data_IF_748839426212
#
_entry.id   IF_748839426212
#
_cell.length_a   1.000
_cell.length_b   1.000
_cell.length_c   1.000
_cell.angle_alpha   90.00
_cell.angle_beta   90.00
_cell.angle_gamma   90.00
#
_symmetry.space_group_name_H-M   'P 1'
#
loop_
_entity.id
_entity.type
_entity.pdbx_description
1 polymer ?
#
# COMPACT_ATOMS: atom_id res chain seq x y z
N UNK A 1 8.83 17.66 4.37
CA UNK A 1 7.78 16.94 4.23
C UNK A 1 6.52 17.09 5.29
N UNK A 2 5.50 17.23 5.22
CA UNK A 2 4.08 17.57 5.18
C UNK A 2 3.12 16.54 6.25
N UNK A 3 3.80 15.14 6.10
CA UNK A 3 3.46 14.03 6.92
C UNK A 3 4.83 13.33 7.93
N UNK A 4 4.58 13.45 8.82
CA UNK A 4 5.11 13.22 10.18
C UNK A 4 4.39 12.09 10.82
N UNK A 5 5.31 11.44 11.41
CA UNK A 5 4.26 10.15 12.20
C UNK A 5 4.17 11.04 13.28
N UNK A 6 3.87 10.44 14.11
CA UNK A 6 3.91 10.59 15.55
C UNK A 6 5.13 10.77 16.88
N UNK A 7 4.94 11.87 17.61
CA UNK A 7 6.20 12.22 18.71
C UNK A 7 6.35 10.27 19.30
N UNK A 8 7.86 10.08 19.01
CA UNK A 8 8.91 8.83 19.12
C UNK A 8 9.63 8.82 20.01
N UNK A 9 10.05 7.93 21.02
CA UNK A 9 11.05 7.93 22.11
C UNK A 9 11.96 6.86 21.21
N UNK A 10 11.68 5.89 20.36
CA UNK A 10 12.19 5.14 19.85
C UNK A 10 13.97 5.86 19.00
N UNK A 11 14.98 4.53 19.37
CA UNK A 11 16.28 5.25 18.53
C UNK A 11 16.11 5.59 17.36
N UNK A 12 15.49 5.18 16.18
CA UNK A 12 15.34 5.29 14.94
C UNK A 12 14.38 6.44 14.79
N UNK A 13 14.05 7.09 15.48
CA UNK A 13 13.31 8.66 15.29
C UNK A 13 14.04 9.51 14.41
N UNK A 14 13.23 10.13 13.39
CA UNK A 14 13.99 11.49 13.27
C UNK A 14 13.74 12.77 13.47
N UNK A 15 14.42 13.93 13.49
CA UNK A 15 14.80 14.63 13.80
C UNK A 15 14.88 15.77 12.46
N UNK A 16 13.67 17.14 12.63
CA UNK A 16 14.27 17.95 11.44
C UNK A 16 14.98 19.25 11.90
N UNK A 17 16.18 19.34 10.97
CA UNK A 17 16.57 19.89 11.70
C UNK A 17 17.41 21.35 10.91
N UNK A 18 16.74 21.34 9.63
CA UNK A 18 16.62 22.62 8.35
C UNK A 18 15.20 23.55 8.71
N UNK A 19 15.17 24.39 9.98
CA UNK A 19 14.41 25.33 10.12
C UNK A 19 14.76 26.77 9.17
N UNK A 20 14.29 27.00 8.90
CA UNK A 20 12.44 27.46 8.44
C UNK A 20 12.04 26.50 7.14
N UNK A 21 12.77 25.95 6.43
CA UNK A 21 12.39 25.26 4.84
C UNK A 21 11.73 23.60 5.09
N UNK A 22 11.80 23.00 6.15
CA UNK A 22 11.47 21.80 7.02
C UNK A 22 10.16 22.13 7.76
N UNK A 23 9.52 21.42 7.08
CA UNK A 23 7.55 21.66 7.62
C UNK A 23 7.14 20.63 9.24
N UNK A 24 8.07 19.87 9.18
CA UNK A 24 8.52 18.91 9.84
C UNK A 24 8.68 19.82 11.79
N UNK A 25 8.24 18.86 12.81
CA UNK A 25 8.15 19.38 14.16
C UNK A 25 10.06 19.62 14.16
N UNK A 26 10.44 20.43 15.02
CA UNK A 26 11.59 21.15 15.74
C UNK A 26 12.17 20.26 17.02
N UNK A 27 11.10 19.89 17.46
CA UNK A 27 11.66 19.66 19.28
C UNK A 27 11.59 17.97 19.22
N UNK A 28 10.92 17.31 18.75
CA UNK A 28 10.78 15.87 18.98
C UNK A 28 11.00 14.67 17.68
N UNK A 29 11.63 13.56 18.41
CA UNK A 29 12.10 12.91 17.17
C UNK A 29 10.35 11.97 16.97
N UNK A 30 10.20 11.76 15.45
CA UNK A 30 9.45 11.58 14.58
C UNK A 30 9.12 10.06 14.23
N UNK A 31 7.91 9.43 14.08
CA UNK A 31 8.36 8.25 13.34
C UNK A 31 8.47 8.64 11.84
N UNK A 32 9.60 8.04 10.99
CA UNK A 32 9.97 8.06 10.21
C UNK A 32 9.47 7.04 8.47
N UNK A 33 7.80 7.46 9.17
CA UNK A 33 6.72 7.15 8.14
C UNK A 33 6.74 6.59 6.66
N UNK A 34 7.58 7.79 6.22
CA UNK A 34 8.00 8.22 4.41
C UNK A 34 8.93 6.30 4.11
N UNK A 35 9.80 6.02 5.27
CA UNK A 35 10.61 5.00 5.22
C UNK A 35 9.76 3.47 5.54
N UNK A 36 8.77 3.54 6.78
CA UNK A 36 7.44 2.48 6.66
C UNK A 36 7.17 2.29 5.46
N UNK A 37 6.70 3.35 4.63
CA UNK A 37 5.89 3.69 3.31
C UNK A 37 6.40 2.55 1.99
N UNK A 38 7.89 2.94 1.91
CA UNK A 38 8.40 2.61 0.77
C UNK A 38 8.94 1.32 1.28
N UNK A 39 9.07 0.76 2.82
CA UNK A 39 9.62 -0.95 3.20
C UNK A 39 8.41 -1.49 2.58
N UNK A 40 6.94 -1.13 2.96
CA UNK A 40 5.71 -1.75 2.41
C UNK A 40 5.71 -1.84 1.08
N UNK A 41 5.82 -0.92 0.12
CA UNK A 41 5.78 -0.81 -1.53
C UNK A 41 6.70 -1.63 -1.72
N UNK A 42 7.81 -1.56 -1.56
CA UNK A 42 9.28 -2.87 -2.02
C UNK A 42 8.43 -4.47 -1.55
N UNK A 43 8.03 -4.87 -0.30
CA UNK A 43 7.81 -5.89 0.25
C UNK A 43 6.51 -6.32 -0.89
N UNK A 44 5.53 -5.43 -1.24
CA UNK A 44 4.53 -6.00 -2.20
C UNK A 44 4.71 -6.06 -3.22
N UNK A 45 5.70 -4.98 -3.63
CA UNK A 45 6.30 -5.56 -5.21
C UNK A 45 6.95 -6.81 -5.41
N UNK A 46 7.86 -6.84 -4.18
CA UNK A 46 8.35 -8.15 -3.94
C UNK A 46 7.51 -9.98 -3.83
N UNK A 47 6.61 -9.56 -3.58
CA UNK A 47 5.37 -10.22 -3.40
C UNK A 47 4.45 -10.86 -4.21
N UNK A 48 4.28 -9.65 -5.31
CA UNK A 48 3.69 -9.67 -6.73
C UNK A 48 4.58 -10.36 -7.68
N UNK A 49 5.97 -9.93 -7.44
CA UNK A 49 6.82 -10.53 -8.10
C UNK A 49 7.18 -11.99 -8.27
N UNK A 50 7.25 -12.43 -7.08
CA UNK A 50 7.30 -13.67 -6.82
C UNK A 50 5.91 -14.68 -7.60
N UNK A 51 4.80 -14.13 -7.14
CA UNK A 51 3.58 -14.83 -7.68
C UNK A 51 3.25 -14.58 -8.94
N UNK A 52 3.87 -13.44 -9.43
CA UNK A 52 3.45 -12.95 -11.25
C UNK A 52 3.17 -14.67 -11.87
N UNK A 53 4.33 -15.69 -11.99
CA UNK A 53 4.40 -16.89 -12.62
C UNK A 53 3.56 -17.81 -11.59
N UNK A 54 2.69 -17.61 -10.83
CA UNK A 54 2.21 -18.82 -9.92
C UNK A 54 0.62 -18.28 -10.47
N UNK A 55 0.02 -17.38 -10.48
CA UNK A 55 -0.80 -16.34 -10.56
C UNK A 55 -1.47 -16.07 -11.99
N UNK A 56 -2.01 -17.32 -12.86
CA UNK A 56 -3.07 -17.02 -14.35
C UNK A 56 -4.23 -16.18 -14.81
N UNK A 57 -4.57 -16.05 -13.48
CA UNK A 57 -6.06 -15.18 -13.38
C UNK A 57 -6.10 -14.13 -13.71
N UNK A 58 -6.40 -13.34 -14.85
CA UNK A 58 -6.76 -12.30 -15.57
C UNK A 58 -7.13 -11.35 -14.15
N UNK A 59 -6.48 -10.32 -13.35
CA UNK A 59 -7.32 -9.68 -12.29
C UNK A 59 -6.54 -10.21 -11.38
N UNK A 60 -6.62 -10.75 -11.08
CA UNK A 60 -5.71 -11.88 -9.52
C UNK A 60 -4.82 -11.17 -9.29
N UNK A 61 -3.69 -10.68 -9.33
CA UNK A 61 -2.31 -9.87 -9.39
C UNK A 61 -2.91 -8.55 -9.15
N UNK A 62 -3.56 -8.16 -9.51
CA UNK A 62 -4.00 -6.49 -9.25
C UNK A 62 -5.00 -6.34 -8.24
N UNK A 63 -5.65 -7.92 -7.51
CA UNK A 63 -6.93 -7.86 -6.52
C UNK A 63 -6.05 -7.99 -5.61
N UNK A 64 -4.68 -8.85 -5.87
CA UNK A 64 -3.51 -9.22 -4.61
C UNK A 64 -2.86 -8.07 -3.77
N UNK A 65 -2.91 -7.19 -5.17
CA UNK A 65 -1.89 -5.49 -5.05
C UNK A 65 -2.77 -4.87 -4.09
N UNK A 66 -3.93 -4.70 -4.55
CA UNK A 66 -5.32 -4.01 -3.54
C UNK A 66 -5.06 -4.41 -2.02
N UNK A 67 -5.31 -5.47 -1.91
CA UNK A 67 -5.37 -6.47 -0.87
C UNK A 67 -4.02 -5.85 -0.10
N UNK A 68 -2.30 -5.99 -0.74
CA UNK A 68 -1.59 -6.13 0.36
C UNK A 68 -1.34 -4.49 0.44
N UNK A 69 -1.73 -3.67 -0.09
CA UNK A 69 -1.72 -2.72 0.05
C UNK A 69 -2.71 -1.87 1.42
N UNK A 70 -3.85 -2.21 0.95
CA UNK A 70 -4.75 -1.99 1.69
C UNK A 70 -4.73 -2.44 3.10
N UNK A 71 -3.88 -3.40 3.93
CA UNK A 71 -3.33 -3.78 4.80
C UNK A 71 -2.18 -3.27 5.49
N UNK A 72 -1.26 -2.79 3.85
CA UNK A 72 -0.18 -2.09 4.72
C UNK A 72 -0.32 -0.43 5.04
N UNK A 73 -1.52 -0.20 4.48
CA UNK A 73 -2.10 1.53 4.35
C UNK A 73 -2.43 1.08 6.11
N UNK A 74 -3.26 0.26 6.41
CA UNK A 74 -4.05 0.25 8.09
C UNK A 74 -2.94 0.11 8.69
N UNK A 75 -1.77 -0.99 8.82
CA UNK A 75 -0.94 -0.97 9.83
C UNK A 75 -0.23 0.45 9.36
N UNK A 76 0.17 1.11 8.58
CA UNK A 76 1.05 2.51 8.69
C UNK A 76 0.04 3.63 9.23
N UNK A 77 -1.19 3.66 9.28
CA UNK A 77 -2.36 4.43 9.53
C UNK A 77 -1.98 4.68 11.29
N UNK A 78 -1.52 3.50 12.05
CA UNK A 78 -1.51 3.78 13.19
C UNK A 78 -0.60 4.32 13.76
N UNK A 79 0.85 4.52 13.12
CA UNK A 79 2.20 5.27 13.36
C UNK A 79 1.94 6.93 12.62
N UNK A 80 0.86 7.09 11.95
CA UNK A 80 0.48 8.73 11.46
C UNK A 80 -0.55 9.11 12.05
N UNK A 81 0.09 10.83 13.13
CA UNK A 81 -0.95 11.59 13.15
C UNK A 81 -2.08 11.47 12.14
N UNK A 82 -2.79 10.93 12.27
CA UNK A 82 -3.88 11.66 11.44
C UNK A 82 -5.42 11.79 12.66
N UNK A 83 -6.19 12.79 12.32
CA UNK A 83 -7.13 13.34 12.70
C UNK A 83 -8.14 12.31 12.79
N UNK A 84 -8.78 11.92 14.25
CA UNK A 84 -10.45 10.75 14.09
C UNK A 84 -10.86 11.68 13.50
N UNK A 85 -11.71 10.84 12.51
CA UNK A 85 -13.20 11.41 11.52
C UNK A 85 -13.90 10.80 12.32
N UNK A 86 -14.05 9.38 12.49
CA UNK A 86 -15.07 8.91 12.90
C UNK A 86 -15.31 7.59 13.85
N UNK A 87 -15.96 7.75 14.56
CA UNK A 87 -16.40 6.73 15.78
C UNK A 87 -14.45 6.54 16.39
N UNK A 88 -13.91 7.44 16.82
CA UNK A 88 -12.89 6.81 17.08
C UNK A 88 -11.56 6.17 16.07
N UNK A 89 -12.06 6.26 15.10
CA UNK A 89 -11.08 5.35 13.60
C UNK A 89 -10.72 6.50 13.01
N UNK A 90 -9.60 6.24 12.45
CA UNK A 90 -8.69 7.56 11.73
C UNK A 90 -9.34 6.93 10.04
N UNK A 91 -9.81 8.53 9.15
CA UNK A 91 -9.84 8.09 7.83
C UNK A 91 -9.43 6.81 7.10
N UNK A 92 -7.74 6.92 7.57
CA UNK A 92 -7.43 6.02 6.30
C UNK A 92 -7.75 4.39 7.38
N UNK A 93 -7.73 3.97 7.91
CA UNK A 93 -8.52 2.99 8.82
C UNK A 93 -9.59 2.43 7.69
N UNK A 94 -10.92 3.20 7.92
CA UNK A 94 -12.35 3.26 7.15
C UNK A 94 -11.72 2.95 5.42
N UNK A 95 -11.29 3.21 4.79
CA UNK A 95 -10.63 3.62 3.70
C UNK A 95 -10.08 2.34 3.22
N UNK A 96 -9.16 2.10 4.46
CA UNK A 96 -8.28 0.69 3.76
C UNK A 96 -9.49 -0.49 4.22
N UNK A 97 -10.19 -0.58 5.30
CA UNK A 97 -11.10 -1.83 5.59
C UNK A 97 -12.24 -2.01 4.11
N UNK A 98 -12.75 -0.81 3.68
CA UNK A 98 -13.69 -1.19 2.53
C UNK A 98 -12.79 -1.60 1.57
N UNK A 99 -11.99 -0.75 1.41
CA UNK A 99 -10.70 -1.70 0.00
C UNK A 99 -10.83 -3.00 0.10
N UNK A 100 -10.35 -3.30 0.93
CA UNK A 100 -9.90 -4.55 1.45
C UNK A 100 -11.13 -5.26 1.49
N UNK A 101 -12.20 -5.28 1.86
CA UNK A 101 -13.59 -5.53 1.85
C UNK A 101 -13.99 -6.41 0.45
N UNK A 102 -13.40 -5.59 -0.21
CA UNK A 102 -13.78 -5.28 -1.93
C UNK A 102 -13.61 -5.99 -2.58
N UNK A 103 -11.72 -5.94 -2.19
CA UNK A 103 -10.67 -6.23 -3.13
C UNK A 103 -10.64 -7.73 -2.96
N UNK A 104 -11.26 -8.61 -1.35
CA UNK A 104 -11.37 -9.94 -1.22
C UNK A 104 -12.62 -10.59 -1.25
N UNK A 105 -13.92 -9.85 -1.93
CA UNK A 105 -14.98 -10.39 -2.42
C UNK A 105 -14.86 -10.54 -3.98
N UNK A 106 -14.12 -9.78 -4.32
CA UNK A 106 -13.76 -9.96 -5.84
C UNK A 106 -12.66 -10.92 -6.09
N UNK A 107 -11.68 -11.07 -5.23
CA UNK A 107 -10.59 -12.21 -5.67
C UNK A 107 -10.85 -13.57 -5.47
N UNK A 108 -12.17 -13.86 -4.49
CA UNK A 108 -13.27 -15.02 -4.11
C UNK A 108 -14.06 -15.54 -5.31
N UNK A 109 -14.46 -14.48 -5.80
CA UNK A 109 -15.28 -14.28 -7.08
C UNK A 109 -14.55 -14.67 -8.17
N UNK A 110 -13.65 -14.24 -8.56
CA UNK A 110 -12.85 -14.70 -9.76
C UNK A 110 -12.31 -16.02 -9.42
N UNK A 111 -11.91 -16.53 -8.67
CA UNK A 111 -11.32 -18.05 -8.27
C UNK A 111 -12.47 -18.73 -8.18
N UNK A 112 -13.64 -18.59 -7.78
CA UNK A 112 -14.96 -19.23 -8.74
C UNK A 112 -15.37 -19.73 -9.46
N UNK A 113 -14.98 -19.01 -10.50
CA UNK A 113 -15.29 -18.95 -11.84
C UNK A 113 -14.52 -19.49 -13.10
N UNK A 114 -13.44 -19.80 -12.54
CA UNK A 114 -11.95 -20.39 -13.84
C UNK A 114 -12.33 -21.46 -14.54
N UNK A 115 -12.52 -21.46 -16.07
CA UNK A 115 -10.84 -21.69 -16.65
C UNK A 115 -10.52 -20.24 -17.24
N UNK A 116 -9.45 -19.73 -17.03
CA UNK A 116 -9.19 -18.27 -17.75
C UNK A 116 -8.89 -18.92 -19.44
N UNK A 117 -8.53 -18.45 -20.44
CA UNK A 117 -7.69 -19.38 -21.30
C UNK A 117 -6.29 -17.92 -21.17
N UNK A 118 -5.14 -18.59 -21.53
CA UNK A 118 -4.33 -18.02 -21.27
C UNK A 118 -4.38 -16.58 -22.03
N UNK A 119 -4.28 -15.59 -21.52
CA UNK A 119 -4.16 -14.00 -22.41
C UNK A 119 -3.16 -14.07 -23.10
N UNK A 120 -3.25 -14.17 -24.57
CA UNK A 120 -3.16 -14.27 -25.96
C UNK A 120 -2.41 -12.56 -25.71
N UNK A 121 -1.10 -12.44 -25.27
CA UNK A 121 -0.35 -11.82 -25.69
C UNK A 121 -0.35 -11.22 -27.47
N UNK A 122 -1.06 -10.51 -27.87
CA UNK A 122 -0.68 -10.15 -29.25
C UNK A 122 0.35 -9.50 -29.57
N UNK A 123 1.11 -10.24 -29.95
CA UNK A 123 2.31 -9.30 -30.64
C UNK A 123 1.98 -8.64 -31.44
N UNK A 124 1.66 -7.42 -31.63
CA UNK A 124 1.35 -6.48 -32.59
C UNK A 124 2.59 -6.82 -33.62
N UNK A 125 2.57 -7.54 -34.53
CA UNK A 125 3.72 -7.77 -35.84
C UNK A 125 3.37 -6.31 -36.20
N UNK A 126 4.34 -5.42 -36.14
CA UNK A 126 4.98 -4.61 -36.80
C UNK A 126 5.70 -4.82 -38.70
N UNK A 127 5.37 -5.94 -38.87
CA UNK A 127 6.17 -6.23 -40.02
C UNK A 127 5.17 -6.44 -41.37
N UNK A 128 3.81 -5.26 -41.22
CA UNK A 128 3.51 -5.22 -42.18
C UNK A 128 4.31 -4.54 -43.72
N UNK A 129 4.08 -5.24 -44.94
CA UNK A 129 5.40 -4.98 -46.20
C UNK A 129 5.96 -3.67 -46.59
#
# INVERSE_FOLDING_TARGET
GCCYGTATDLPWGTVWTHQPDSYGPSLHAVHPTQIYEIFLDLLIFATIWFLRHRIRVPGGIFLIYISLYSIGRFIISFWRENEEVLLGLQQAQLVSLMVLAVAIGLLVYLYRKEPSEPVEIAYVDDTAP
#
